data_IF_810514486553
#
_entry.id   IF_810514486553
#
_cell.length_a   1.000
_cell.length_b   1.000
_cell.length_c   1.000
_cell.angle_alpha   90.00
_cell.angle_beta   90.00
_cell.angle_gamma   90.00
#
_symmetry.space_group_name_H-M   'P 1'
#
loop_
_entity.id
_entity.type
_entity.pdbx_description
1 polymer ?
#
# COMPACT_ATOMS: atom_id res chain seq x y z
N UNK A 1 -11.78 3.48 -0.69
CA UNK A 1 -11.06 4.83 0.29
C UNK A 1 -10.52 4.61 1.78
N UNK A 2 -11.56 3.14 2.44
CA UNK A 2 -11.51 2.60 3.80
C UNK A 2 -9.83 2.19 3.99
N UNK A 3 -9.51 1.55 2.85
CA UNK A 3 -7.90 0.89 2.51
C UNK A 3 -6.82 2.00 3.25
N UNK A 4 -6.72 3.08 2.35
CA UNK A 4 -5.33 4.09 2.73
C UNK A 4 -5.38 4.57 3.94
N UNK A 5 -6.74 4.50 4.45
CA UNK A 5 -6.90 4.75 6.20
C UNK A 5 -6.50 4.08 7.19
N UNK A 6 -6.55 2.81 6.84
CA UNK A 6 -6.42 1.79 7.43
C UNK A 6 -4.40 1.32 7.36
N UNK A 7 -4.38 1.62 6.63
CA UNK A 7 -2.48 1.73 6.10
C UNK A 7 -1.82 2.89 6.71
N UNK A 8 -2.64 3.78 6.53
CA UNK A 8 -2.22 4.61 7.62
C UNK A 8 -2.25 4.98 9.27
N UNK A 9 -2.95 3.78 9.47
CA UNK A 9 -2.81 3.72 10.96
C UNK A 9 -2.17 2.46 11.58
N UNK A 10 -1.39 1.24 10.47
CA UNK A 10 -1.09 0.40 11.19
C UNK A 10 0.32 1.06 10.95
N UNK A 11 1.27 1.37 9.62
CA UNK A 11 2.30 2.00 9.28
C UNK A 11 2.64 3.28 9.43
N UNK A 12 1.44 3.93 9.86
CA UNK A 12 1.56 5.62 10.43
C UNK A 12 1.66 6.56 8.95
N UNK A 13 3.02 7.38 9.28
CA UNK A 13 2.80 8.26 8.19
C UNK A 13 3.00 8.32 6.85
N UNK A 14 1.98 7.58 6.31
CA UNK A 14 2.05 7.48 4.86
C UNK A 14 1.92 8.85 4.05
N UNK A 15 3.08 8.85 3.50
CA UNK A 15 3.11 10.24 2.33
C UNK A 15 1.81 9.70 1.05
N UNK A 16 1.48 10.83 0.94
CA UNK A 16 0.79 11.28 -0.41
C UNK A 16 1.03 10.81 -1.66
N UNK A 17 2.15 10.93 -1.89
CA UNK A 17 2.91 9.71 -3.02
C UNK A 17 1.91 8.40 -3.12
N UNK A 18 2.58 8.04 -2.00
CA UNK A 18 1.93 6.42 -1.94
C UNK A 18 0.46 6.45 -1.95
N UNK A 19 -0.38 7.48 -1.08
CA UNK A 19 -1.69 7.57 -1.34
C UNK A 19 -1.86 7.75 -2.81
N UNK A 20 -1.42 8.64 -3.92
CA UNK A 20 -1.81 8.55 -5.07
C UNK A 20 -1.61 7.83 -5.93
N UNK A 21 -0.23 6.83 -5.66
CA UNK A 21 -0.51 5.64 -5.96
C UNK A 21 -1.25 4.45 -5.63
N UNK A 22 -1.51 4.63 -4.61
CA UNK A 22 -2.75 3.28 -4.28
C UNK A 22 -4.42 3.71 -4.90
N UNK A 23 -4.12 5.32 -5.01
CA UNK A 23 -5.67 5.44 -5.64
C UNK A 23 -5.59 5.42 -7.33
N UNK A 24 -4.46 5.34 -8.13
CA UNK A 24 -4.43 4.50 -9.12
C UNK A 24 -4.12 3.01 -9.74
N UNK A 25 -4.68 2.59 -8.55
CA UNK A 25 -3.78 0.87 -8.50
C UNK A 25 -5.15 0.63 -8.93
N UNK A 26 -5.09 -0.25 -9.55
CA UNK A 26 -6.54 -1.38 -10.12
C UNK A 26 -6.57 -2.02 -8.56
N UNK A 27 -7.77 -2.11 -9.09
CA UNK A 27 -8.75 -3.40 -7.78
C UNK A 27 -7.66 -4.50 -7.96
N UNK A 28 -7.24 -5.21 -8.80
CA UNK A 28 -6.26 -6.81 -8.70
C UNK A 28 -4.94 -6.44 -7.93
N UNK A 29 -4.36 -4.86 -7.82
CA UNK A 29 -3.34 -4.90 -7.53
C UNK A 29 -3.90 -4.89 -5.46
N UNK A 30 -5.21 -3.83 -5.41
CA UNK A 30 -5.44 -3.49 -4.47
C UNK A 30 -5.85 -4.85 -3.60
N UNK A 31 -6.59 -5.66 -4.17
CA UNK A 31 -6.45 -6.94 -3.36
C UNK A 31 -5.44 -8.10 -2.82
N UNK A 32 -4.76 -8.18 -3.37
CA UNK A 32 -2.99 -8.24 -3.66
C UNK A 32 -2.20 -7.70 -2.29
N UNK A 33 -2.49 -6.31 -2.63
CA UNK A 33 -2.28 -5.36 -1.43
C UNK A 33 -3.04 -5.34 0.00
N UNK A 34 -3.99 -5.96 0.34
CA UNK A 34 -4.67 -6.29 1.44
C UNK A 34 -4.33 -8.05 1.83
N UNK A 35 -4.03 -8.40 1.02
CA UNK A 35 -2.71 -10.01 1.75
C UNK A 35 -1.68 -9.32 2.06
N UNK A 36 -1.12 -8.82 1.26
CA UNK A 36 0.22 -8.25 1.67
C UNK A 36 0.14 -7.48 2.98
N UNK A 37 -0.82 -6.38 3.06
CA UNK A 37 -1.08 -5.43 4.40
C UNK A 37 -1.11 -6.26 5.85
N UNK A 38 -1.12 -7.60 5.51
CA UNK A 38 -1.37 -8.35 6.89
C UNK A 38 0.23 -8.39 7.04
N UNK A 39 1.10 -8.70 6.39
CA UNK A 39 2.47 -8.80 6.46
C UNK A 39 3.28 -7.59 6.73
N UNK A 40 2.84 -6.59 5.96
CA UNK A 40 3.66 -5.28 6.07
C UNK A 40 3.34 -4.94 7.65
N UNK A 41 4.70 -4.67 8.14
CA UNK A 41 4.99 -4.89 9.49
C UNK A 41 5.23 -2.30 9.58
N UNK A 42 5.96 -2.40 8.75
CA UNK A 42 6.29 -1.21 8.30
C UNK A 42 6.20 -0.76 7.09
N UNK A 43 6.39 0.92 6.78
CA UNK A 43 6.48 1.85 5.60
C UNK A 43 7.44 1.35 4.60
N UNK A 44 8.70 0.80 5.24
CA UNK A 44 9.70 0.34 3.98
C UNK A 44 9.08 -0.82 3.33
N UNK A 45 8.58 -1.78 4.15
CA UNK A 45 7.90 -2.89 3.80
C UNK A 45 6.19 -2.49 2.69
N UNK A 46 5.88 -1.64 2.84
CA UNK A 46 4.46 -1.03 1.97
C UNK A 46 6.02 -0.63 0.72
N UNK A 47 6.67 0.40 0.85
CA UNK A 47 7.52 1.19 -0.47
C UNK A 47 8.07 -0.28 -1.18
N UNK A 48 8.89 -1.34 -0.53
CA UNK A 48 9.17 -2.68 -0.95
C UNK A 48 8.19 -3.24 -2.32
N UNK A 49 6.86 -3.23 -1.37
CA UNK A 49 5.66 -3.91 -2.17
C UNK A 49 5.43 -3.04 -3.41
N UNK A 50 5.21 -1.69 -3.15
CA UNK A 50 5.04 -0.79 -4.85
C UNK A 50 5.85 -0.83 -5.21
N UNK A 51 6.94 -1.05 -4.86
CA UNK A 51 7.66 -1.60 -6.05
C UNK A 51 7.97 -2.61 -6.84
N UNK A 52 7.54 -3.55 -5.90
CA UNK A 52 7.99 -5.19 -6.73
C UNK A 52 6.47 -4.92 -7.53
N UNK A 53 5.32 -4.30 -7.31
CA UNK A 53 4.55 -4.69 -8.02
C UNK A 53 4.54 -3.57 -9.59
N UNK A 54 5.25 -2.57 -9.55
CA UNK A 54 5.75 -1.28 -10.10
C UNK A 54 6.24 -2.40 -11.19
N UNK A 55 7.02 -2.78 -10.71
CA UNK A 55 8.22 -3.76 -12.06
C UNK A 55 7.09 -5.07 -12.45
N UNK A 56 6.39 -5.65 -12.05
CA UNK A 56 5.45 -6.36 -13.00
C UNK A 56 4.44 -6.05 -13.82
#
# INVERSE_FOLDING_TARGET
>A
MAFIKKLSRKLGTISDDIKILLQQLSPDRLDALSEALFDLENLADLHNWLKNIDEQ
#
